data_IF_806339861332
#
_entry.id   IF_806339861332
#
_cell.length_a   1.000
_cell.length_b   1.000
_cell.length_c   1.000
_cell.angle_alpha   90.00
_cell.angle_beta   90.00
_cell.angle_gamma   90.00
#
_symmetry.space_group_name_H-M   'P 1'
#
loop_
_entity.id
_entity.type
_entity.pdbx_description
1 polymer ?
#
# COMPACT_ATOMS: atom_id res chain seq x y z
N UNK A 1 9.12 -18.14 18.37
CA UNK A 1 9.16 -16.28 18.63
C UNK A 1 8.34 -15.72 18.13
N UNK A 2 8.03 -14.51 18.83
CA UNK A 2 6.67 -13.37 18.92
C UNK A 2 7.96 -12.28 17.96
N UNK A 3 7.67 -12.56 16.99
CA UNK A 3 8.10 -11.52 15.54
C UNK A 3 7.62 -9.60 16.95
N UNK A 4 9.04 -9.20 17.16
CA UNK A 4 8.69 -8.02 17.60
C UNK A 4 8.17 -7.07 16.48
N UNK A 5 7.08 -6.41 16.50
CA UNK A 5 6.02 -5.72 16.06
C UNK A 5 6.61 -4.53 15.00
N UNK A 6 7.63 -4.70 14.30
CA UNK A 6 8.45 -3.60 13.86
C UNK A 6 7.90 -3.15 12.49
N UNK A 7 7.52 -1.66 11.96
CA UNK A 7 7.67 -1.04 11.04
C UNK A 7 8.72 -1.32 10.36
N UNK A 8 8.12 -1.58 8.79
CA UNK A 8 9.43 -2.30 7.50
C UNK A 8 9.13 -1.10 6.60
N UNK A 9 10.28 -0.90 5.31
CA UNK A 9 10.34 -0.01 4.66
C UNK A 9 10.45 -1.05 3.58
N UNK A 10 9.70 -0.27 2.14
CA UNK A 10 10.08 -1.13 0.83
C UNK A 10 9.72 -0.34 0.16
N UNK A 11 9.77 -0.44 -0.92
CA UNK A 11 9.55 -0.11 -3.01
C UNK A 11 8.56 -0.86 -3.00
N UNK A 12 7.99 -0.41 -5.02
CA UNK A 12 7.26 -1.11 -4.78
C UNK A 12 7.78 -1.82 -7.05
N UNK A 13 7.20 -2.27 -7.90
CA UNK A 13 7.33 -2.45 -9.12
C UNK A 13 7.13 -0.93 -9.21
N UNK A 14 7.97 -0.46 -10.73
CA UNK A 14 7.70 0.87 -11.54
C UNK A 14 7.55 0.44 -12.66
N UNK A 15 6.56 1.22 -13.50
CA UNK A 15 6.53 1.43 -15.14
C UNK A 15 7.49 2.01 -15.80
N UNK A 16 8.44 2.44 -15.06
CA UNK A 16 9.76 3.58 -15.46
C UNK A 16 11.16 2.94 -15.01
N UNK A 17 10.69 1.11 -14.55
CA UNK A 17 12.12 0.50 -14.80
C UNK A 17 12.49 -0.16 -15.63
N UNK A 18 13.56 -0.88 -15.85
CA UNK A 18 14.16 -1.42 -16.55
C UNK A 18 13.29 -2.85 -16.70
N UNK A 19 12.91 -3.32 -15.69
CA UNK A 19 12.31 -4.52 -15.59
C UNK A 19 11.60 -4.53 -14.73
N UNK A 20 10.10 -5.92 -14.77
CA UNK A 20 9.34 -6.11 -13.86
C UNK A 20 9.93 -6.28 -12.63
N UNK A 21 10.80 -6.94 -12.37
CA UNK A 21 11.97 -7.19 -11.73
C UNK A 21 13.34 -6.90 -10.82
N UNK A 22 13.43 -5.72 -11.50
CA UNK A 22 14.07 -4.54 -10.86
C UNK A 22 14.39 -3.79 -9.85
N UNK A 23 12.94 -3.53 -9.81
CA UNK A 23 12.84 -2.89 -8.28
C UNK A 23 12.67 -3.93 -7.36
N UNK A 24 12.60 -5.09 -7.07
CA UNK A 24 12.76 -6.09 -6.27
C UNK A 24 13.94 -6.65 -6.10
N UNK A 25 15.03 -6.87 -7.18
CA UNK A 25 16.44 -7.17 -7.04
C UNK A 25 17.21 -5.98 -6.56
N UNK A 26 16.81 -4.99 -6.91
CA UNK A 26 17.13 -3.57 -6.08
C UNK A 26 16.56 -3.38 -4.50
N UNK A 27 15.67 -4.29 -3.77
CA UNK A 27 15.09 -3.86 -2.87
C UNK A 27 15.84 -4.93 -2.29
N UNK A 28 16.18 -6.23 -2.62
CA UNK A 28 16.85 -7.42 -2.00
C UNK A 28 18.38 -6.89 -1.53
N UNK A 29 19.05 -6.50 -2.92
CA UNK A 29 20.07 -5.85 -2.86
C UNK A 29 20.46 -4.55 -1.49
N UNK A 30 19.88 -3.98 -1.41
CA UNK A 30 20.07 -2.68 -0.80
C UNK A 30 19.18 -2.77 0.64
N UNK A 31 18.91 -3.90 1.09
CA UNK A 31 18.52 -4.05 2.37
C UNK A 31 17.04 -3.76 2.94
N UNK A 32 16.10 -3.51 1.93
CA UNK A 32 14.65 -3.15 2.12
C UNK A 32 14.20 -4.81 2.78
N UNK A 33 13.20 -4.15 3.69
CA UNK A 33 12.23 -4.94 4.86
C UNK A 33 10.95 -5.33 3.98
N UNK A 34 10.59 -4.64 3.07
CA UNK A 34 9.26 -4.62 2.67
C UNK A 34 9.53 -4.75 1.02
N UNK A 35 8.58 -5.30 0.23
CA UNK A 35 8.06 -4.99 -1.17
C UNK A 35 6.65 -4.84 -1.67
N UNK A 36 6.44 -4.19 -2.41
CA UNK A 36 4.65 -4.30 -3.22
C UNK A 36 4.85 -4.55 -5.00
N UNK A 37 4.09 -5.61 -4.89
CA UNK A 37 4.02 -5.91 -6.08
C UNK A 37 2.75 -5.19 -6.78
N UNK A 38 2.87 -4.32 -8.07
CA UNK A 38 1.91 -3.70 -8.05
C UNK A 38 1.77 -3.90 -10.17
N UNK A 39 0.80 -4.64 -10.63
CA UNK A 39 0.39 -4.78 -11.79
C UNK A 39 -0.20 -3.47 -12.16
N UNK A 40 0.49 -3.23 -13.27
CA UNK A 40 0.51 -1.64 -14.20
C UNK A 40 0.36 -1.66 -15.32
N UNK A 41 -0.30 -2.68 -16.34
CA UNK A 41 -0.41 -2.85 -17.19
C UNK A 41 -1.24 -1.96 -17.97
N UNK A 42 -1.13 -1.13 -18.82
CA UNK A 42 -2.15 -0.92 -19.52
C UNK A 42 -2.74 -1.12 -20.71
N UNK A 43 -3.82 -0.21 -21.74
CA UNK A 43 -4.20 -0.96 -22.78
C UNK A 43 -3.23 -0.21 -24.15
N UNK A 44 -2.05 -0.09 -23.68
CA UNK A 44 -0.81 0.10 -24.81
C UNK A 44 -0.09 -0.90 -24.58
N UNK A 45 0.11 -1.62 -23.73
CA UNK A 45 0.52 -3.40 -23.46
C UNK A 45 2.13 -2.48 -22.76
N UNK A 46 2.55 -1.16 -22.07
CA UNK A 46 3.07 -1.04 -21.43
C UNK A 46 2.71 -1.39 -20.03
N UNK A 47 3.84 -1.75 -18.84
CA UNK A 47 3.84 -2.06 -17.59
C UNK A 47 3.71 -3.59 -17.38
N UNK A 48 3.38 -3.87 -16.98
CA UNK A 48 3.17 -5.93 -16.46
C UNK A 48 1.62 -6.60 -15.97
N UNK A 49 1.50 -7.02 -15.77
CA UNK A 49 0.52 -8.24 -15.31
C UNK A 49 0.87 -9.13 -14.68
N UNK A 50 -0.06 -10.15 -13.70
CA UNK A 50 0.18 -11.31 -13.20
C UNK A 50 1.04 -12.05 -14.06
N UNK A 51 0.53 -12.68 -15.46
CA UNK A 51 0.67 -13.37 -16.46
C UNK A 51 2.32 -13.10 -16.94
N UNK A 52 2.59 -11.97 -16.73
CA UNK A 52 3.99 -12.00 -17.44
C UNK A 52 5.18 -12.09 -16.62
N UNK A 53 4.52 -13.09 -14.96
CA UNK A 53 5.55 -13.49 -14.17
C UNK A 53 5.40 -14.86 -14.10
N UNK A 54 5.90 -15.84 -14.48
CA UNK A 54 5.49 -17.22 -14.38
C UNK A 54 5.73 -17.53 -13.11
N UNK A 55 4.98 -18.98 -13.11
CA UNK A 55 4.70 -19.45 -11.29
C UNK A 55 6.00 -20.07 -10.96
N UNK A 56 7.16 -20.39 -11.77
CA UNK A 56 8.42 -20.60 -10.97
C UNK A 56 8.89 -19.39 -10.62
N UNK A 57 8.69 -18.00 -11.31
CA UNK A 57 9.23 -17.10 -10.86
C UNK A 57 8.72 -16.64 -9.82
N UNK A 58 7.64 -16.72 -9.34
CA UNK A 58 6.68 -16.66 -8.12
C UNK A 58 7.00 -17.10 -7.03
N UNK A 59 7.18 -18.57 -7.45
CA UNK A 59 7.87 -19.24 -5.96
C UNK A 59 9.23 -19.07 -5.93
N UNK A 60 10.02 -18.50 -7.09
CA UNK A 60 11.47 -18.08 -6.86
C UNK A 60 11.55 -16.64 -5.47
N UNK A 61 11.00 -15.48 -6.21
CA UNK A 61 10.44 -14.56 -5.40
C UNK A 61 10.03 -14.76 -3.95
N UNK A 62 9.03 -15.85 -3.70
CA UNK A 62 8.80 -15.99 -2.13
C UNK A 62 10.10 -16.53 -1.55
N UNK A 63 10.61 -17.39 -2.03
CA UNK A 63 11.50 -17.92 -1.53
C UNK A 63 12.97 -17.16 -0.97
N UNK A 64 13.32 -16.29 -2.08
CA UNK A 64 14.12 -14.98 -2.21
C UNK A 64 13.55 -13.78 -1.14
N UNK A 65 12.10 -13.96 -1.14
CA UNK A 65 11.63 -12.96 -0.16
C UNK A 65 11.66 -13.08 1.48
N UNK A 66 11.73 -14.58 1.45
CA UNK A 66 11.64 -15.48 2.30
C UNK A 66 13.22 -15.19 3.19
N UNK A 67 14.38 -15.65 2.03
CA UNK A 67 15.60 -15.95 2.33
C UNK A 67 16.26 -14.56 2.97
N UNK A 68 15.83 -13.47 3.07
CA UNK A 68 16.02 -11.78 3.27
C UNK A 68 15.31 -11.50 4.00
N UNK A 69 13.92 -11.80 4.76
CA UNK A 69 13.02 -11.59 5.70
C UNK A 69 12.68 -9.83 5.10
N UNK A 70 12.47 -9.92 3.93
CA UNK A 70 11.07 -9.06 3.22
C UNK A 70 9.67 -9.63 2.91
N UNK A 71 8.77 -8.27 3.74
CA UNK A 71 7.35 -8.91 3.79
C UNK A 71 6.98 -8.28 2.47
N UNK A 72 6.61 -9.18 1.27
CA UNK A 72 5.55 -8.81 0.53
C UNK A 72 3.99 -8.53 0.32
N UNK A 73 3.68 -7.54 -0.37
CA UNK A 73 2.55 -7.34 -0.75
C UNK A 73 1.76 -7.15 -2.07
N UNK A 74 0.65 -7.04 -2.37
CA UNK A 74 0.54 -6.51 -3.44
C UNK A 74 -0.73 -5.88 -3.80
N UNK A 75 -0.70 -4.74 -4.67
CA UNK A 75 -1.80 -4.15 -4.85
C UNK A 75 -2.53 -4.46 -6.04
N UNK A 76 -3.63 -4.65 -5.83
CA UNK A 76 -4.74 -4.63 -7.20
C UNK A 76 -4.50 -3.52 -8.09
N UNK A 77 -4.45 -3.82 -9.53
CA UNK A 77 -4.64 -2.92 -10.43
C UNK A 77 -5.39 -1.92 -10.31
N UNK A 78 -5.13 -0.34 -10.42
CA UNK A 78 -5.86 0.29 -9.46
C UNK A 78 -7.19 0.62 -10.11
N UNK A 79 -7.51 0.32 -11.63
CA UNK A 79 -8.86 0.17 -12.24
C UNK A 79 -10.18 -0.91 -11.97
N UNK A 80 -9.76 -1.67 -10.68
CA UNK A 80 -10.43 -2.76 -10.27
C UNK A 80 -11.18 -2.51 -9.16
N UNK A 81 -12.69 -1.97 -9.61
CA UNK A 81 -13.23 -1.44 -8.97
C UNK A 81 -14.04 -2.89 -8.50
N UNK A 82 -14.33 -3.63 -7.27
CA UNK A 82 -15.38 -4.25 -6.60
C UNK A 82 -16.44 -4.40 -6.77
N UNK A 83 -16.95 -3.33 -6.86
CA UNK A 83 -18.25 -2.63 -7.42
C UNK A 83 -18.62 -3.44 -8.28
N UNK A 84 -17.76 -3.69 -9.50
CA UNK A 84 -18.26 -4.51 -10.65
C UNK A 84 -17.96 -5.40 -11.21
N UNK A 85 -19.05 -6.08 -11.32
CA UNK A 85 -18.43 -7.96 -11.66
C UNK A 85 -17.86 -8.51 -12.65
N UNK A 86 -17.78 -7.42 -13.51
CA UNK A 86 -16.51 -8.13 -14.57
C UNK A 86 -14.99 -7.79 -13.94
N UNK A 87 -15.00 -6.92 -12.64
CA UNK A 87 -13.43 -7.18 -12.28
C UNK A 87 -13.33 -8.36 -11.55
N UNK A 88 -13.80 -9.23 -10.93
CA UNK A 88 -13.78 -9.80 -9.46
C UNK A 88 -12.59 -11.42 -10.39
N UNK A 89 -12.70 -11.54 -11.29
CA UNK A 89 -11.70 -12.76 -12.53
C UNK A 89 -10.66 -11.83 -12.01
N UNK A 90 -10.07 -10.68 -12.54
CA UNK A 90 -8.97 -9.94 -12.07
C UNK A 90 -8.40 -10.31 -11.11
N UNK A 91 -9.48 -10.14 -10.00
CA UNK A 91 -8.98 -9.74 -8.62
C UNK A 91 -8.71 -11.40 -7.98
N UNK A 92 -8.98 -12.29 -8.87
CA UNK A 92 -8.65 -13.31 -9.25
C UNK A 92 -7.64 -13.86 -8.87
N UNK A 93 -7.24 -13.49 -9.79
CA UNK A 93 -5.30 -13.82 -10.53
C UNK A 93 -4.53 -12.76 -9.95
N UNK A 94 -5.07 -11.27 -9.05
CA UNK A 94 -4.34 -10.94 -7.82
C UNK A 94 -4.30 -11.62 -6.91
N UNK A 95 -5.32 -12.34 -6.40
CA UNK A 95 -4.94 -13.06 -5.11
C UNK A 95 -4.25 -13.96 -5.58
N UNK A 96 -4.31 -15.39 -6.49
CA UNK A 96 -3.30 -15.90 -6.96
C UNK A 96 -1.93 -15.58 -6.85
N UNK A 97 -1.70 -14.72 -7.43
CA UNK A 97 -0.46 -14.33 -7.30
C UNK A 97 0.29 -14.15 -6.22
N UNK A 98 -0.45 -13.29 -5.04
CA UNK A 98 -0.20 -13.08 -3.85
C UNK A 98 -0.08 -14.73 -2.96
N UNK A 99 -0.64 -15.44 -3.64
CA UNK A 99 -0.99 -16.84 -2.81
C UNK A 99 0.51 -17.56 -2.97
N UNK A 100 1.05 -17.43 -4.48
CA UNK A 100 1.75 -17.87 -5.46
C UNK A 100 3.59 -17.51 -4.63
N UNK A 101 3.57 -15.83 -4.34
CA UNK A 101 4.41 -14.91 -4.05
C UNK A 101 4.56 -15.60 -2.47
N UNK A 102 3.52 -15.60 -1.86
CA UNK A 102 3.41 -15.92 -0.52
C UNK A 102 3.35 -14.35 0.15
N UNK A 103 2.71 -13.74 -0.47
CA UNK A 103 2.59 -12.02 -0.19
C UNK A 103 1.99 -12.05 1.10
N UNK A 104 1.47 -11.21 1.85
CA UNK A 104 0.66 -11.40 3.37
C UNK A 104 -0.12 -10.16 3.34
N UNK A 105 -0.68 -9.44 2.30
CA UNK A 105 -1.52 -8.20 2.33
C UNK A 105 -1.49 -8.23 0.48
N UNK A 106 -2.94 -8.13 0.60
CA UNK A 106 -3.60 -7.46 -1.37
C UNK A 106 -4.39 -5.76 -0.68
N UNK A 107 -3.54 -5.01 -1.31
CA UNK A 107 -4.17 -3.91 -1.42
C UNK A 107 -5.19 -3.50 -2.29
N UNK A 108 -5.96 -2.39 -2.16
CA UNK A 108 -7.43 -2.33 -3.21
C UNK A 108 -7.77 -0.88 -2.47
N UNK A 109 -8.11 0.00 -3.81
CA UNK A 109 -8.59 1.67 -3.75
C UNK A 109 -9.97 1.01 -3.31
N UNK A 110 -10.52 1.88 -2.36
CA UNK A 110 -11.76 2.32 -2.14
C UNK A 110 -12.61 2.93 -2.97
N UNK A 111 -13.59 2.40 -3.22
CA UNK A 111 -14.51 3.19 -4.50
C UNK A 111 -16.06 3.02 -3.80
N UNK A 112 -16.29 4.75 -3.70
CA UNK A 112 -17.54 5.36 -3.13
C UNK A 112 -18.60 5.50 -3.58
N UNK A 113 -18.35 5.22 -5.54
CA UNK A 113 -19.39 5.97 -6.26
C UNK A 113 -21.04 5.56 -6.09
N UNK A 114 -21.29 4.11 -5.65
CA UNK A 114 -22.09 3.38 -5.10
C UNK A 114 -22.71 3.69 -3.22
N UNK A 115 -21.84 4.38 -2.69
CA UNK A 115 -22.03 4.41 -1.20
C UNK A 115 -20.95 2.87 -0.69
N UNK A 116 -20.64 3.85 0.56
CA UNK A 116 -19.67 2.99 1.42
C UNK A 116 -20.46 1.05 1.39
N UNK A 117 -21.93 1.29 2.15
CA UNK A 117 -22.63 0.20 2.31
C UNK A 117 -22.06 -0.90 1.13
N UNK A 118 -22.14 -0.23 -0.13
CA UNK A 118 -22.18 -1.53 -1.11
C UNK A 118 -20.84 -1.84 -1.46
N UNK A 119 -19.82 -0.69 -1.12
CA UNK A 119 -18.60 -1.60 -1.17
C UNK A 119 -18.22 -2.80 -0.11
N UNK A 120 -19.14 -2.72 1.03
CA UNK A 120 -18.63 -3.23 2.28
C UNK A 120 -18.92 -4.29 1.80
N UNK A 121 -20.33 -4.61 1.13
CA UNK A 121 -20.99 -5.64 0.85
C UNK A 121 -20.07 -6.34 -0.68
N UNK A 122 -19.52 -5.72 -1.79
CA UNK A 122 -18.74 -6.05 -2.65
C UNK A 122 -17.81 -6.85 -2.56
N UNK A 123 -17.04 -6.42 -1.03
CA UNK A 123 -15.93 -6.63 -0.67
C UNK A 123 -15.88 -8.05 0.22
N UNK A 124 -17.17 -8.61 0.17
CA UNK A 124 -17.34 -9.62 1.50
C UNK A 124 -16.66 -10.59 0.79
N UNK A 125 -16.95 -11.21 -0.18
CA UNK A 125 -16.21 -12.28 -1.09
C UNK A 125 -14.49 -12.78 -1.11
N UNK A 126 -14.16 -11.28 -1.17
CA UNK A 126 -13.02 -10.99 -1.82
C UNK A 126 -12.10 -11.20 0.15
N UNK A 127 -12.53 -10.27 0.97
CA UNK A 127 -12.35 -11.02 2.51
C UNK A 127 -12.30 -12.05 2.91
N UNK A 128 -13.25 -12.76 2.85
CA UNK A 128 -13.58 -14.40 2.69
C UNK A 128 -12.18 -15.17 2.40
N UNK A 129 -12.12 -15.21 0.75
CA UNK A 129 -10.93 -15.59 0.24
C UNK A 129 -9.72 -15.61 0.98
N UNK A 130 -9.39 -13.96 1.40
CA UNK A 130 -7.81 -13.61 1.57
C UNK A 130 -7.86 -14.01 3.41
N UNK A 131 -9.01 -14.25 4.36
CA UNK A 131 -9.32 -14.54 5.15
C UNK A 131 -8.20 -15.85 5.30
N UNK A 132 -8.94 -16.89 4.51
CA UNK A 132 -8.91 -18.01 4.11
C UNK A 132 -7.60 -18.68 3.80
N UNK A 133 -6.73 -18.08 3.50
CA UNK A 133 -5.39 -17.84 3.05
C UNK A 133 -4.27 -17.01 3.99
N UNK A 134 -5.02 -16.60 5.24
CA UNK A 134 -3.79 -15.80 6.07
C UNK A 134 -3.58 -14.48 5.45
N UNK A 135 -4.38 -14.21 4.28
CA UNK A 135 -3.49 -12.40 3.95
C UNK A 135 -4.53 -11.17 4.18
N UNK A 136 -4.18 -10.73 4.51
CA UNK A 136 -5.08 -9.49 4.71
C UNK A 136 -5.59 -8.42 3.84
N UNK A 137 -6.41 -7.69 4.06
CA UNK A 137 -6.80 -6.87 2.84
C UNK A 137 -6.73 -5.81 3.95
N UNK A 138 -5.89 -4.87 2.55
CA UNK A 138 -5.68 -3.16 2.93
C UNK A 138 -7.10 -2.45 2.04
N UNK A 139 -7.09 -1.63 2.42
CA UNK A 139 -7.96 -0.23 1.69
C UNK A 139 -7.86 0.75 1.83
N UNK A 140 -7.58 1.57 0.73
CA UNK A 140 -6.93 2.42 -0.08
C UNK A 140 -7.45 3.51 -0.16
N UNK A 141 -6.96 4.73 0.55
CA UNK A 141 -8.05 5.68 0.64
C UNK A 141 -6.93 6.42 -1.11
N UNK A 142 -7.93 7.34 -1.88
CA UNK A 142 -7.93 7.56 -2.78
C UNK A 142 -7.91 9.57 -3.13
N UNK A 143 -7.59 10.38 -3.95
CA UNK A 143 -7.90 10.99 -3.55
C UNK A 143 -9.23 12.34 -3.87
N UNK A 144 -10.06 10.99 -3.90
CA UNK A 144 -11.77 11.02 -3.90
C UNK A 144 -12.20 10.95 -2.91
N UNK A 145 -11.52 10.04 -1.58
CA UNK A 145 -11.96 9.42 -0.51
C UNK A 145 -11.46 10.23 0.68
N UNK A 146 -12.44 10.09 1.81
CA UNK A 146 -11.78 11.19 3.12
C UNK A 146 -12.01 10.30 3.86
N UNK A 147 -11.84 11.09 5.34
CA UNK A 147 -11.49 10.29 6.67
C UNK A 147 -12.52 9.75 6.90
N UNK A 148 -13.85 10.35 6.74
CA UNK A 148 -15.31 9.68 6.78
C UNK A 148 -15.85 9.38 6.10
N UNK A 149 -15.34 8.70 4.87
CA UNK A 149 -15.88 7.37 4.19
C UNK A 149 -14.88 6.35 4.82
N UNK A 150 -13.84 5.98 5.47
CA UNK A 150 -12.73 5.48 6.04
C UNK A 150 -13.71 5.16 7.80
N UNK A 151 -14.16 6.13 8.66
CA UNK A 151 -15.17 6.02 9.35
C UNK A 151 -16.05 5.38 9.49
N UNK A 152 -17.16 5.81 8.35
CA UNK A 152 -18.14 5.11 7.39
C UNK A 152 -18.14 3.42 7.85
N UNK A 153 -16.81 3.16 6.53
CA UNK A 153 -16.06 1.63 6.24
C UNK A 153 -16.23 1.05 7.70
N UNK A 154 -15.21 1.44 8.33
CA UNK A 154 -15.26 0.62 9.52
C UNK A 154 -15.79 0.39 10.78
N UNK A 155 -17.23 1.20 10.98
CA UNK A 155 -17.95 0.88 11.32
C UNK A 155 -19.03 0.16 10.89
N UNK A 156 -18.99 0.01 9.45
CA UNK A 156 -19.76 -0.94 9.07
C UNK A 156 -19.16 -2.58 8.90
N UNK A 157 -17.92 -2.24 8.86
CA UNK A 157 -17.41 -3.95 8.94
C UNK A 157 -17.67 -4.74 10.35
N UNK A 158 -17.44 -4.19 11.56
CA UNK A 158 -17.78 -4.53 13.24
C UNK A 158 -16.51 -5.46 13.02
N UNK A 159 -15.12 -5.18 12.55
CA UNK A 159 -13.96 -6.12 13.38
C UNK A 159 -14.13 -6.87 14.63
N UNK A 160 -14.23 -7.70 13.72
CA UNK A 160 -14.05 -8.97 15.64
C UNK A 160 -12.43 -9.29 15.63
N UNK A 161 -11.50 -9.58 14.51
CA UNK A 161 -10.49 -10.22 14.25
C UNK A 161 -9.21 -9.23 15.10
N UNK A 162 -8.41 -10.11 15.95
CA UNK A 162 -7.54 -9.36 16.63
C UNK A 162 -6.25 -10.45 16.27
N UNK A 163 -5.21 -9.87 15.71
CA UNK A 163 -4.99 -8.52 15.19
C UNK A 163 -6.15 -8.48 13.45
N UNK A 164 -6.41 -7.35 13.20
CA UNK A 164 -7.50 -6.96 12.10
C UNK A 164 -7.02 -7.70 11.14
N UNK A 165 -7.87 -8.51 9.99
CA UNK A 165 -7.34 -8.86 8.87
C UNK A 165 -8.02 -8.03 7.76
N UNK A 166 -8.60 -7.24 7.85
CA UNK A 166 -8.74 -6.08 6.75
C UNK A 166 -8.57 -4.91 7.92
N UNK A 167 -8.05 -3.66 7.15
CA UNK A 167 -7.16 -2.44 7.31
C UNK A 167 -7.37 -1.43 6.57
N UNK A 168 -6.73 -0.37 6.89
CA UNK A 168 -6.94 0.85 5.68
C UNK A 168 -5.00 0.98 4.92
N UNK A 169 -4.83 0.91 4.23
CA UNK A 169 -4.12 1.55 3.50
C UNK A 169 -4.08 3.17 3.76
N UNK A 170 -2.83 3.65 4.26
CA UNK A 170 -3.15 5.23 4.06
C UNK A 170 -2.15 5.70 3.04
N UNK A 171 -2.56 6.39 2.12
CA UNK A 171 -1.88 6.68 1.24
C UNK A 171 -1.97 8.15 1.30
N UNK A 172 -0.31 8.36 1.75
CA UNK A 172 -0.52 10.14 2.30
C UNK A 172 -0.51 11.25 0.83
N UNK A 173 -0.01 10.79 -0.24
CA UNK A 173 -0.19 11.66 -1.49
C UNK A 173 -1.52 11.64 -1.57
N UNK A 174 -2.42 11.22 -1.47
CA UNK A 174 -4.14 11.02 -1.85
C UNK A 174 -4.46 11.57 -0.79
N UNK A 175 -4.07 11.56 0.67
CA UNK A 175 -4.82 12.05 1.78
C UNK A 175 -4.53 14.22 1.77
N UNK A 176 -3.19 13.84 1.13
CA UNK A 176 -2.52 15.58 0.48
C UNK A 176 -3.72 16.02 -0.72
N UNK A 177 -3.93 15.25 -1.52
CA UNK A 177 -4.98 16.13 -2.23
C UNK A 177 -6.63 16.00 -2.23
N UNK A 178 -6.99 15.14 -0.92
CA UNK A 178 -8.28 15.10 -0.56
C UNK A 178 -8.51 16.42 -0.28
N UNK A 179 -9.92 16.96 -1.10
CA UNK A 179 -10.82 18.09 -0.75
C UNK A 179 -10.75 18.65 0.94
N UNK A 180 -11.44 17.82 1.76
CA UNK A 180 -11.35 17.99 3.08
C UNK A 180 -9.79 18.12 3.21
N UNK A 181 -8.55 17.79 3.10
CA UNK A 181 -7.48 17.99 3.92
C UNK A 181 -6.29 18.40 2.88
N UNK A 182 -6.37 18.75 2.00
CA UNK A 182 -5.95 19.55 0.77
C UNK A 182 -4.64 19.82 1.36
N UNK A 183 -3.16 20.07 1.34
CA UNK A 183 -2.30 20.26 1.99
C UNK A 183 -1.96 19.52 3.48
N UNK A 184 -2.75 19.00 4.03
CA UNK A 184 -2.38 18.72 5.26
C UNK A 184 -3.32 17.57 5.37
N UNK A 185 -2.13 16.59 5.07
CA UNK A 185 -2.07 14.67 5.02
C UNK A 185 -2.89 14.47 6.69
N UNK A 186 -1.98 15.32 7.71
CA UNK A 186 -2.12 15.42 9.28
C UNK A 186 -3.29 15.58 9.57
N UNK A 187 -4.12 16.46 9.09
CA UNK A 187 -5.04 16.68 9.59
C UNK A 187 -6.54 15.32 8.63
N UNK A 188 -5.94 14.53 7.91
CA UNK A 188 -6.52 13.86 6.75
C UNK A 188 -6.60 12.28 8.44
N UNK A 189 -5.08 12.11 8.96
CA UNK A 189 -4.87 10.94 9.97
C UNK A 189 -5.73 11.53 11.61
N UNK A 190 -5.83 12.94 11.84
CA UNK A 190 -6.30 13.50 12.75
C UNK A 190 -8.15 13.22 12.68
N UNK A 191 -8.67 13.30 11.63
CA UNK A 191 -10.25 12.82 11.56
C UNK A 191 -10.31 11.44 11.08
N UNK A 192 -9.82 10.46 11.03
CA UNK A 192 -9.94 9.52 11.38
C UNK A 192 -10.08 8.83 12.77
N UNK A 193 -11.07 7.98 12.90
CA UNK A 193 -11.46 7.44 14.11
C UNK A 193 -10.47 6.57 14.81
N UNK A 194 -10.00 6.85 15.93
CA UNK A 194 -8.51 5.66 16.44
C UNK A 194 -9.01 4.00 16.09
N UNK A 195 -10.66 3.53 16.30
CA UNK A 195 -10.47 2.49 15.67
C UNK A 195 -10.23 1.91 14.57
N UNK A 196 -9.72 2.80 13.60
CA UNK A 196 -9.62 2.43 12.41
C UNK A 196 -8.09 1.52 12.17
N UNK A 197 -8.13 0.39 11.54
CA UNK A 197 -6.95 0.09 11.71
C UNK A 197 -5.72 0.18 10.25
N UNK A 198 -4.90 1.21 11.12
CA UNK A 198 -3.81 1.57 9.64
C UNK A 198 -3.22 0.13 9.78
N UNK A 199 -2.92 -0.54 8.70
CA UNK A 199 -1.94 -1.80 8.48
C UNK A 199 -1.29 -1.46 7.68
N UNK A 200 -0.92 -0.47 6.57
CA UNK A 200 -0.09 -0.69 5.52
C UNK A 200 -0.28 1.19 5.34
N UNK A 201 1.08 1.21 4.75
CA UNK A 201 0.79 3.12 4.17
C UNK A 201 1.91 3.68 3.14
N UNK A 202 1.30 3.86 2.30
CA UNK A 202 2.27 4.55 0.92
C UNK A 202 2.64 6.05 1.08
N UNK A 203 3.89 6.15 0.41
CA UNK A 203 4.54 7.38 0.77
C UNK A 203 4.89 7.79 -0.31
N UNK A 204 4.56 8.72 -0.92
CA UNK A 204 5.16 9.80 -1.79
C UNK A 204 4.33 11.12 -1.81
N UNK A 205 5.06 12.08 -2.14
CA UNK A 205 4.72 13.69 -2.27
C UNK A 205 3.94 14.04 -3.44
N UNK A 206 3.05 15.24 -3.35
CA UNK A 206 2.15 15.92 -3.83
C UNK A 206 2.49 17.60 -3.77
N UNK A 207 2.18 18.53 -4.32
CA UNK A 207 1.97 19.65 -4.00
C UNK A 207 0.57 20.11 -3.62
N UNK A 208 0.11 19.33 -3.70
CA UNK A 208 -2.00 19.19 -3.46
C UNK A 208 -2.70 19.76 -5.09
N UNK A 209 -1.53 19.61 -6.11
CA UNK A 209 -2.35 20.26 -7.73
C UNK A 209 -2.51 18.96 -8.19
N UNK A 210 -1.73 17.61 -8.01
CA UNK A 210 -1.91 16.06 -8.86
C UNK A 210 -0.93 15.25 -8.30
N UNK A 211 -1.47 13.96 -8.44
CA UNK A 211 -0.80 12.78 -7.82
C UNK A 211 0.38 12.63 -8.64
N UNK A 212 1.66 13.35 -8.54
CA UNK A 212 2.51 13.27 -9.14
C UNK A 212 3.35 12.15 -8.85
N UNK A 213 3.16 11.58 -7.79
CA UNK A 213 4.22 10.68 -6.98
C UNK A 213 5.89 10.79 -6.70
N UNK A 214 6.25 12.14 -6.53
CA UNK A 214 7.66 12.88 -6.32
C UNK A 214 7.95 11.89 -4.79
N UNK A 215 9.42 11.49 -5.62
CA UNK A 215 9.98 11.12 -4.22
C UNK A 215 10.20 11.91 -3.10
N UNK A 216 9.63 10.73 -1.94
CA UNK A 216 9.87 11.92 -0.32
C UNK A 216 10.95 12.24 -0.39
N UNK A 217 10.88 13.54 0.50
CA UNK A 217 12.03 14.63 0.57
C UNK A 217 12.08 15.19 -0.52
N UNK A 218 11.64 14.98 -1.60
CA UNK A 218 12.02 15.52 -3.45
C UNK A 218 11.04 16.96 -2.97
N UNK A 219 10.07 16.96 -2.91
CA UNK A 219 8.64 17.87 -3.02
C UNK A 219 8.90 18.75 -1.44
N UNK A 220 7.56 18.95 -1.14
CA UNK A 220 7.26 19.86 0.29
C UNK A 220 8.27 19.28 1.12
N UNK A 221 8.59 18.00 1.61
CA UNK A 221 9.27 17.51 2.93
C UNK A 221 10.92 17.56 2.56
N UNK A 222 10.99 17.70 1.83
CA UNK A 222 12.60 18.34 1.23
C UNK A 222 13.11 19.26 1.92
N UNK A 223 12.16 20.81 2.16
CA UNK A 223 12.12 21.64 3.01
C UNK A 223 11.68 22.08 4.27
N UNK A 224 10.89 21.17 4.34
CA UNK A 224 10.14 21.05 6.02
C UNK A 224 9.86 19.38 6.33
N UNK A 225 10.53 19.33 7.21
CA UNK A 225 9.56 17.54 7.09
C UNK A 225 9.18 17.09 8.16
N UNK A 226 8.81 18.12 9.03
CA UNK A 226 7.62 18.61 10.36
C UNK A 226 6.41 17.39 9.66
N UNK A 227 5.87 17.46 8.44
CA UNK A 227 4.60 16.58 8.23
C UNK A 227 5.19 15.24 8.19
N UNK A 228 6.07 14.71 7.80
CA UNK A 228 6.78 13.22 8.20
C UNK A 228 6.60 12.75 9.38
N UNK A 229 7.53 14.43 9.88
CA UNK A 229 7.19 13.64 11.38
C UNK A 229 6.60 13.40 12.60
N UNK A 230 5.25 14.51 12.08
CA UNK A 230 3.89 14.41 12.94
C UNK A 230 3.26 13.22 12.00
N UNK A 231 3.17 12.73 11.38
CA UNK A 231 2.99 11.17 10.28
C UNK A 231 3.32 10.06 11.47
N UNK A 232 4.70 10.28 11.36
CA UNK A 232 5.37 9.04 12.17
C UNK A 232 4.55 8.68 13.61
N UNK A 233 5.22 10.20 14.37
CA UNK A 233 4.00 10.37 16.02
C UNK A 233 2.91 9.40 16.08
N UNK A 234 1.67 10.12 15.11
CA UNK A 234 0.58 9.10 15.26
C UNK A 234 0.49 8.17 14.46
N UNK A 235 0.98 7.32 13.69
CA UNK A 235 1.67 5.92 13.41
C UNK A 235 2.10 5.57 14.94
N UNK A 236 2.76 5.78 15.37
CA UNK A 236 3.35 5.40 16.75
C UNK A 236 2.12 5.49 18.01
N UNK A 237 1.58 6.17 18.04
CA UNK A 237 0.30 6.31 18.76
C UNK A 237 -0.74 5.40 18.32
N UNK A 238 -1.33 4.99 16.71
CA UNK A 238 -2.24 4.25 17.23
C UNK A 238 -1.20 2.40 16.48
N UNK A 239 0.28 2.26 17.37
CA UNK A 239 0.66 1.57 17.32
C UNK A 239 0.55 0.51 16.02
N UNK A 240 1.25 1.40 15.06
CA UNK A 240 1.34 0.81 13.93
C UNK A 240 2.59 -0.01 13.54
N UNK A 241 2.52 -1.55 13.22
CA UNK A 241 3.61 -2.18 12.91
C UNK A 241 3.49 -2.65 11.04
N UNK A 242 3.04 -2.24 10.48
CA UNK A 242 2.54 -2.22 8.75
C UNK A 242 3.95 -1.86 8.17
N UNK A 243 3.78 -2.31 6.75
CA UNK A 243 4.32 -2.13 5.97
C UNK A 243 4.22 0.01 5.67
N UNK A 244 5.25 0.39 5.09
CA UNK A 244 5.61 1.54 4.54
C UNK A 244 6.21 1.67 2.87
N UNK A 245 5.40 1.60 2.50
CA UNK A 245 6.07 1.57 1.12
C UNK A 245 6.47 2.85 0.20
N UNK A 246 7.72 3.02 -0.34
CA UNK A 246 7.94 4.72 -1.08
C UNK A 246 7.34 3.76 -2.42
N UNK A 247 6.18 4.76 -2.63
CA UNK A 247 5.47 4.73 -4.72
C UNK A 247 6.44 5.32 -5.27
N UNK A 248 7.44 5.29 -5.77
CA UNK A 248 8.14 6.03 -6.63
C UNK A 248 9.11 4.77 -7.04
N UNK A 249 9.71 5.20 -8.41
CA UNK A 249 11.01 4.87 -8.64
C UNK A 249 11.64 6.00 -9.41
N UNK A 250 12.58 6.24 -8.52
CA UNK A 250 13.74 7.52 -9.03
C UNK A 250 14.95 7.42 -9.69
N UNK A 251 15.12 8.33 -10.53
CA UNK A 251 16.61 8.20 -11.12
C UNK A 251 17.75 9.44 -10.22
N UNK A 252 18.49 9.17 -9.57
CA UNK A 252 19.31 7.80 -9.32
C UNK A 252 18.51 6.93 -8.98
N UNK A 253 18.45 5.67 -8.85
CA UNK A 253 17.66 4.63 -7.56
C UNK A 253 18.50 4.68 -6.41
N UNK A 254 19.62 4.91 -6.23
CA UNK A 254 20.15 5.34 -5.27
C UNK A 254 19.33 6.82 -3.91
N UNK A 255 18.70 7.24 -4.52
CA UNK A 255 17.60 8.06 -3.62
C UNK A 255 16.47 7.11 -2.76
N UNK A 256 16.07 6.37 -3.23
CA UNK A 256 15.38 5.12 -2.23
C UNK A 256 16.58 4.68 -0.76
N UNK A 257 17.61 4.47 -0.93
CA UNK A 257 18.44 4.26 -0.19
C UNK A 257 18.24 5.03 1.35
N UNK A 258 18.72 6.42 0.27
CA UNK A 258 18.19 8.13 1.19
C UNK A 258 17.47 8.65 1.62
N UNK A 259 16.59 8.03 1.12
CA UNK A 259 14.79 7.69 1.47
C UNK A 259 14.81 7.04 2.95
N UNK A 260 14.80 5.61 2.42
CA UNK A 260 14.73 4.90 3.69
C UNK A 260 15.88 4.99 4.93
N UNK A 261 16.90 5.56 5.08
CA UNK A 261 17.95 5.84 5.14
C UNK A 261 17.53 6.85 6.80
N UNK A 262 16.87 8.47 5.46
CA UNK A 262 15.91 9.48 6.86
C UNK A 262 14.42 9.15 7.19
N UNK A 263 14.15 7.88 6.60
CA UNK A 263 12.90 7.48 7.60
C UNK A 263 13.23 6.96 8.95
N UNK A 264 14.41 6.20 8.78
CA UNK A 264 14.47 5.16 9.67
C UNK A 264 15.01 5.91 10.89
N UNK A 265 15.56 7.26 10.43
CA UNK A 265 16.23 7.75 11.68
C UNK A 265 14.92 9.01 12.11
N UNK A 266 14.40 8.86 11.54
CA UNK A 266 12.72 9.95 12.05
C UNK A 266 11.83 8.81 12.80
N UNK A 267 12.08 7.39 12.61
CA UNK A 267 10.91 6.59 13.28
C UNK A 267 12.04 6.00 14.34
N UNK A 268 13.19 6.42 14.53
CA UNK A 268 14.07 5.66 16.17
C UNK A 268 14.48 4.48 15.99
#
# INVERSE_FOLDING_TARGET
MIETARVRIGNQTALSAYSVMQPFEYAVANGFDAFEWFPDKNESGAGWDENDISKEARLLIRDTATAHDIRLSVHAPWQLNPLRSETLEHLSKTIRFAQDTGASLVNVHLYADEGIAAFVDAIVPLKKRLAHDGIKLAIENTPNTGPEDFNKLFSLLRLTDNPPLVGMCLDIGHANLCKATRNDYLKFIDMLDPQVPVIHIHMHENYGDNDSHLPLFTGPAGKDPTGIRGLIERMKNRNFSGCIILEQWPHPESLLVEIRTRLLKIIG
#
